data_IF_182417007912
#
_entry.id   IF_182417007912
#
_cell.length_a   1.000
_cell.length_b   1.000
_cell.length_c   1.000
_cell.angle_alpha   90.00
_cell.angle_beta   90.00
_cell.angle_gamma   90.00
#
_symmetry.space_group_name_H-M   'P 1'
#
loop_
_entity.id
_entity.type
_entity.pdbx_description
1 polymer ?
#
# COMPACT_ATOMS: atom_id res chain seq x y z
N UNK A 1 5.28 51.60 43.06
CA UNK A 1 6.00 50.63 42.17
C UNK A 1 5.68 49.29 42.17
N UNK A 2 5.28 49.35 41.16
CA UNK A 2 4.91 47.88 41.05
C UNK A 2 5.74 47.21 40.27
N UNK A 3 6.43 45.74 40.83
CA UNK A 3 7.52 44.78 40.63
C UNK A 3 7.16 43.87 39.26
N UNK A 4 7.24 44.49 38.28
CA UNK A 4 7.36 43.74 37.07
C UNK A 4 8.11 42.32 37.09
N UNK A 5 7.32 41.48 37.63
CA UNK A 5 7.99 39.85 37.02
C UNK A 5 8.47 39.44 35.74
N UNK A 6 9.46 39.53 35.30
CA UNK A 6 9.57 38.75 33.86
C UNK A 6 9.10 37.82 33.87
N UNK A 7 7.90 37.25 32.33
CA UNK A 7 7.72 35.85 32.27
C UNK A 7 9.15 35.34 31.56
N UNK A 8 9.22 34.14 31.90
CA UNK A 8 10.51 33.50 31.57
C UNK A 8 9.48 32.34 30.20
N UNK A 9 10.50 33.12 29.12
CA UNK A 9 9.80 32.59 27.76
C UNK A 9 9.83 30.72 28.28
N UNK A 10 8.37 30.24 27.92
CA UNK A 10 8.69 28.69 27.63
C UNK A 10 9.22 27.78 26.74
N UNK A 11 10.07 27.04 27.26
CA UNK A 11 11.21 26.66 26.52
C UNK A 11 10.61 25.96 26.13
N UNK A 12 10.85 26.08 24.49
CA UNK A 12 10.09 24.96 23.51
C UNK A 12 11.13 23.94 24.01
N UNK A 13 10.65 23.17 24.32
CA UNK A 13 11.50 21.87 24.87
C UNK A 13 10.65 21.02 23.55
N UNK A 14 12.09 20.13 22.69
CA UNK A 14 11.11 19.29 21.85
C UNK A 14 10.74 18.08 22.68
N UNK A 15 9.16 17.64 21.68
CA UNK A 15 8.73 16.62 22.67
C UNK A 15 9.54 14.95 23.04
N UNK A 16 9.63 14.77 24.54
CA UNK A 16 9.97 13.82 24.59
C UNK A 16 9.72 12.58 23.92
N UNK A 17 10.34 11.65 23.26
CA UNK A 17 10.09 10.68 23.17
C UNK A 17 9.68 9.25 24.20
N UNK A 18 8.45 8.47 23.64
CA UNK A 18 8.40 7.38 24.97
C UNK A 18 8.35 6.55 24.58
N UNK A 19 8.83 5.94 23.09
CA UNK A 19 8.75 4.76 22.50
C UNK A 19 9.46 5.02 21.43
N UNK A 20 10.96 4.21 20.96
CA UNK A 20 11.31 4.17 19.54
C UNK A 20 11.90 2.70 19.35
N UNK A 21 11.44 1.80 18.68
CA UNK A 21 11.39 0.89 17.98
C UNK A 21 11.10 0.23 16.55
N UNK A 22 10.85 -0.91 16.53
CA UNK A 22 11.06 -1.52 14.73
C UNK A 22 9.18 -2.00 15.24
N UNK A 23 8.68 -1.68 13.83
CA UNK A 23 7.36 -2.57 13.80
C UNK A 23 7.53 -3.83 13.98
N UNK A 24 6.54 -4.33 14.76
CA UNK A 24 6.24 -5.76 15.22
C UNK A 24 5.63 -6.51 14.24
N UNK A 25 5.61 -7.30 13.30
CA UNK A 25 4.82 -8.52 12.70
C UNK A 25 4.97 -10.10 13.30
N UNK A 26 3.73 -10.42 14.02
CA UNK A 26 3.82 -11.97 14.92
C UNK A 26 2.81 -13.01 13.90
N UNK A 27 2.66 -12.29 12.75
CA UNK A 27 1.52 -13.30 11.93
C UNK A 27 2.38 -14.85 11.34
N UNK A 28 1.50 -15.88 11.69
CA UNK A 28 2.47 -16.96 10.91
C UNK A 28 1.78 -17.72 9.55
N UNK A 29 2.98 -18.17 8.81
CA UNK A 29 2.83 -19.11 7.35
C UNK A 29 1.22 -19.89 7.60
N UNK A 30 1.59 -20.66 8.47
CA UNK A 30 0.18 -21.92 9.15
C UNK A 30 -0.89 -21.31 9.01
N UNK A 31 -1.14 -20.24 9.98
CA UNK A 31 -2.18 -20.01 10.32
C UNK A 31 -3.23 -19.02 9.21
N UNK A 32 -2.34 -18.03 8.37
CA UNK A 32 -2.96 -17.38 7.35
C UNK A 32 -3.27 -18.31 6.32
N UNK A 33 -2.43 -19.55 6.19
CA UNK A 33 -2.66 -20.70 4.96
C UNK A 33 -4.46 -21.35 5.29
N UNK A 34 -4.36 -21.35 6.09
CA UNK A 34 -5.58 -22.12 6.95
C UNK A 34 -6.83 -21.14 6.21
N UNK A 35 -6.65 -19.59 7.09
CA UNK A 35 -7.29 -18.24 6.80
C UNK A 35 -8.07 -18.08 5.16
N UNK A 36 -6.74 -18.35 4.00
CA UNK A 36 -6.62 -18.44 2.79
C UNK A 36 -7.30 -19.07 2.30
N UNK A 37 -6.64 -20.39 2.58
CA UNK A 37 -7.28 -22.00 1.57
C UNK A 37 -8.61 -21.65 1.90
N UNK A 38 -9.72 -21.17 2.87
CA UNK A 38 -11.05 -21.65 3.40
C UNK A 38 -11.57 -20.13 2.34
N UNK A 39 -10.84 -18.71 2.61
CA UNK A 39 -10.99 -17.97 1.52
C UNK A 39 -11.28 -17.99 0.25
N UNK A 40 -10.85 -18.91 -0.48
CA UNK A 40 -10.45 -19.06 -2.03
C UNK A 40 -11.91 -19.86 -2.06
N UNK A 41 -11.64 -21.18 -1.27
CA UNK A 41 -12.79 -22.12 -1.67
C UNK A 41 -14.02 -21.89 -1.52
N UNK A 42 -14.45 -20.77 -0.58
CA UNK A 42 -15.94 -20.55 -0.87
C UNK A 42 -15.94 -18.87 -1.51
N UNK A 43 -14.49 -18.47 -1.66
CA UNK A 43 -15.13 -17.49 -3.45
C UNK A 43 -15.18 -18.41 -4.11
N UNK A 44 -14.90 -19.29 -4.56
CA UNK A 44 -15.04 -20.05 -5.93
C UNK A 44 -16.80 -20.50 -5.68
N UNK A 45 -17.12 -21.63 -4.85
CA UNK A 45 -18.32 -21.98 -4.40
C UNK A 45 -19.09 -20.79 -4.87
N UNK A 46 -19.12 -19.40 -3.86
CA UNK A 46 -20.00 -18.21 -4.28
C UNK A 46 -20.21 -17.49 -5.68
N UNK A 47 -19.16 -17.74 -6.09
CA UNK A 47 -19.07 -17.38 -8.03
C UNK A 47 -18.45 -15.71 -7.47
N UNK A 48 -17.14 -15.84 -6.09
CA UNK A 48 -16.62 -14.50 -5.78
C UNK A 48 -17.66 -13.14 -4.87
N UNK A 49 -18.96 -13.61 -4.28
CA UNK A 49 -19.90 -12.75 -3.71
C UNK A 49 -18.70 -13.10 -2.28
N UNK A 50 -18.55 -14.12 -1.69
CA UNK A 50 -17.69 -14.17 -0.47
C UNK A 50 -16.59 -13.32 -0.33
N UNK A 51 -15.66 -13.28 -1.81
CA UNK A 51 -14.43 -12.32 -1.29
C UNK A 51 -14.55 -11.17 -0.70
N UNK A 52 -15.87 -10.48 -0.44
CA UNK A 52 -15.96 -9.03 0.35
C UNK A 52 -15.69 -9.41 2.07
N UNK A 53 -15.80 -11.12 2.32
CA UNK A 53 -15.77 -11.74 3.71
C UNK A 53 -14.13 -11.59 3.55
N UNK A 54 -13.44 -12.38 2.66
CA UNK A 54 -12.18 -12.76 2.37
C UNK A 54 -11.27 -11.61 2.79
N UNK A 55 -11.38 -10.62 2.12
CA UNK A 55 -10.67 -9.38 2.13
C UNK A 55 -10.79 -9.01 3.57
N UNK A 56 -11.88 -8.72 4.34
CA UNK A 56 -11.76 -8.19 5.83
C UNK A 56 -11.35 -9.28 6.57
N UNK A 57 -11.11 -10.76 6.20
CA UNK A 57 -10.63 -11.64 7.22
C UNK A 57 -8.79 -11.24 6.99
N UNK A 58 -8.66 -10.91 5.62
CA UNK A 58 -7.14 -11.19 5.42
C UNK A 58 -6.39 -9.91 6.69
N UNK A 59 -7.35 -8.73 6.17
CA UNK A 59 -6.88 -7.59 6.52
C UNK A 59 -6.96 -7.99 8.47
N UNK A 60 -7.84 -7.90 8.79
CA UNK A 60 -8.13 -8.40 10.30
C UNK A 60 -6.65 -8.92 10.91
N UNK A 61 -6.40 -10.30 10.31
CA UNK A 61 -5.19 -11.00 9.95
C UNK A 61 -3.97 -10.72 10.52
N UNK A 62 -3.90 -9.66 9.29
CA UNK A 62 -2.47 -8.46 8.97
C UNK A 62 -2.25 -7.25 10.19
N UNK A 63 -3.83 -6.81 10.67
CA UNK A 63 -3.73 -5.06 10.85
C UNK A 63 -3.30 -6.03 12.41
N UNK A 64 -4.11 -7.26 12.90
CA UNK A 64 -3.98 -7.68 14.39
C UNK A 64 -2.54 -8.02 14.90
N UNK A 65 -2.24 -8.71 13.65
CA UNK A 65 -0.54 -9.18 13.56
C UNK A 65 0.52 -7.95 13.59
N UNK A 66 0.42 -6.69 13.07
CA UNK A 66 1.51 -5.63 12.98
C UNK A 66 0.83 -4.83 14.47
N UNK A 67 2.07 -4.85 15.01
CA UNK A 67 2.37 -4.20 16.46
C UNK A 67 3.13 -2.75 15.75
N UNK A 68 2.76 -1.81 17.11
CA UNK A 68 3.59 -0.81 17.02
C UNK A 68 4.05 -0.27 19.06
N UNK A 69 4.51 -0.63 19.82
CA UNK A 69 4.75 -0.27 21.26
C UNK A 69 4.19 -1.68 21.83
N UNK A 70 3.86 -2.58 21.13
CA UNK A 70 2.94 -3.62 22.18
C UNK A 70 1.49 -3.79 21.88
N UNK A 71 0.95 -2.62 20.96
CA UNK A 71 0.15 -2.52 20.09
C UNK A 71 -0.51 -2.52 19.16
N UNK A 72 -1.77 -3.97 18.76
CA UNK A 72 -1.92 -3.59 17.18
C UNK A 72 -2.94 -2.99 16.37
N UNK A 73 -2.83 -2.50 15.68
CA UNK A 73 -3.59 -2.18 14.21
C UNK A 73 -5.19 -3.32 14.73
N UNK A 74 -6.18 -2.27 14.39
CA UNK A 74 -7.41 -2.58 14.18
C UNK A 74 -7.77 -2.58 12.67
N UNK A 75 -8.86 -3.48 11.97
CA UNK A 75 -9.64 -3.30 10.90
C UNK A 75 -11.03 -2.98 11.40
N UNK A 76 -11.22 -2.28 10.94
CA UNK A 76 -13.46 -1.98 11.63
C UNK A 76 -14.33 -1.89 10.67
N UNK A 77 -13.66 -2.18 8.98
CA UNK A 77 -14.52 -2.60 8.03
C UNK A 77 -15.74 -4.11 8.49
N UNK A 78 -16.74 -3.75 7.37
CA UNK A 78 -17.86 -5.06 7.44
C UNK A 78 -17.79 -5.32 5.83
N UNK A 79 -17.93 -6.81 6.14
CA UNK A 79 -18.05 -7.90 4.93
C UNK A 79 -19.26 -6.62 3.55
N UNK A 80 -19.88 -6.42 4.51
CA UNK A 80 -21.25 -5.66 3.78
C UNK A 80 -21.06 -4.48 2.69
N UNK A 81 -20.40 -3.87 3.59
CA UNK A 81 -20.27 -2.58 3.49
C UNK A 81 -19.11 -2.72 2.01
N UNK A 82 -18.11 -4.05 1.92
CA UNK A 82 -17.39 -3.88 0.37
C UNK A 82 -18.03 -4.50 -0.57
N UNK A 83 -19.23 -5.39 -0.54
CA UNK A 83 -19.81 -5.91 -0.70
C UNK A 83 -21.26 -5.14 -1.76
N UNK A 84 -21.05 -3.96 -0.83
CA UNK A 84 -22.33 -2.88 -1.48
C UNK A 84 -21.16 -2.37 -2.65
N UNK A 85 -20.53 -2.13 -2.74
CA UNK A 85 -19.23 -1.20 -3.31
C UNK A 85 -19.09 -1.98 -4.78
N UNK A 86 -18.84 -3.38 -4.28
CA UNK A 86 -18.38 -4.51 -5.60
C UNK A 86 -19.66 -4.81 -6.36
N UNK A 87 -20.76 -4.37 -5.48
CA UNK A 87 -22.13 -5.40 -6.62
C UNK A 87 -22.03 -3.56 -7.73
N UNK A 88 -21.99 -2.31 -6.76
CA UNK A 88 -22.50 -1.33 -7.78
C UNK A 88 -21.27 -1.13 -8.53
N UNK A 89 -20.26 -1.03 -8.50
CA UNK A 89 -19.17 -1.78 -9.87
C UNK A 89 -19.10 -3.14 -10.71
N UNK A 90 -20.33 -4.02 -10.33
CA UNK A 90 -20.30 -5.22 -11.75
C UNK A 90 -21.38 -4.37 -12.24
N UNK A 91 -22.68 -3.97 -11.54
CA UNK A 91 -23.63 -3.06 -11.97
C UNK A 91 -23.03 -2.17 -13.27
N UNK A 92 -22.57 -1.47 -12.90
CA UNK A 92 -21.64 -0.26 -13.84
C UNK A 92 -20.93 -0.68 -14.84
N UNK A 93 -20.27 -1.85 -14.48
CA UNK A 93 -19.24 -2.66 -15.43
C UNK A 93 -20.09 -3.13 -16.43
N UNK A 94 -21.39 -3.95 -16.15
CA UNK A 94 -22.34 -4.36 -17.42
C UNK A 94 -23.14 -3.13 -17.96
N UNK A 95 -23.53 -2.29 -17.27
CA UNK A 95 -24.30 -1.76 -18.32
C UNK A 95 -22.92 -0.76 -19.33
N UNK A 96 -22.13 -0.80 -18.87
CA UNK A 96 -20.98 -0.04 -19.59
C UNK A 96 -20.65 -1.23 -21.02
N UNK A 97 -20.38 -2.05 -20.63
CA UNK A 97 -20.77 -3.06 -21.73
C UNK A 97 -21.40 -3.49 -22.87
N UNK A 98 -22.96 -3.67 -22.00
CA UNK A 98 -23.80 -3.58 -22.65
C UNK A 98 -24.06 -2.35 -24.08
N UNK A 99 -24.20 -1.21 -23.20
CA UNK A 99 -24.05 0.18 -23.96
C UNK A 99 -23.04 0.12 -25.56
N UNK A 100 -21.94 -0.44 -24.74
CA UNK A 100 -20.81 -0.21 -25.74
C UNK A 100 -20.96 -0.84 -26.87
N UNK A 101 -21.55 -2.41 -26.16
CA UNK A 101 -21.63 -3.53 -27.83
C UNK A 101 -22.82 -2.74 -28.92
N UNK A 102 -24.00 -2.19 -28.34
CA UNK A 102 -24.60 -1.35 -29.07
C UNK A 102 -24.31 -0.22 -30.50
N UNK A 103 -23.38 0.77 -29.38
CA UNK A 103 -22.76 1.79 -30.10
C UNK A 103 -21.14 1.90 -29.62
N UNK A 104 -20.03 2.09 -30.12
CA UNK A 104 -18.71 2.45 -29.98
C UNK A 104 -18.54 3.57 -29.88
N UNK A 105 -19.58 4.87 -30.08
CA UNK A 105 -19.63 5.83 -29.39
C UNK A 105 -20.18 6.31 -28.05
N UNK A 106 -20.77 5.62 -27.65
CA UNK A 106 -21.24 5.29 -26.19
C UNK A 106 -20.25 4.68 -25.30
N UNK A 107 -19.46 3.93 -25.75
CA UNK A 107 -18.15 3.17 -25.09
C UNK A 107 -17.29 4.06 -25.07
N UNK A 108 -17.13 5.26 -25.67
CA UNK A 108 -15.88 6.05 -26.00
C UNK A 108 -16.59 7.40 -24.84
N UNK A 109 -17.91 7.86 -24.78
CA UNK A 109 -18.29 8.36 -24.29
C UNK A 109 -18.22 8.09 -22.73
N UNK A 110 -18.14 6.95 -22.27
CA UNK A 110 -18.79 6.49 -20.58
C UNK A 110 -16.74 6.17 -20.31
N UNK A 111 -16.23 5.89 -21.11
CA UNK A 111 -14.10 6.23 -20.94
C UNK A 111 -14.19 7.44 -20.55
N UNK A 112 -14.61 8.15 -20.95
CA UNK A 112 -14.40 10.11 -20.75
C UNK A 112 -15.07 10.54 -19.39
N UNK A 113 -16.45 9.57 -19.41
CA UNK A 113 -16.87 9.97 -17.62
C UNK A 113 -16.33 9.83 -16.68
N UNK A 114 -15.71 8.23 -17.84
CA UNK A 114 -15.25 7.42 -16.03
C UNK A 114 -13.95 7.88 -15.71
N UNK A 115 -13.07 9.06 -16.67
CA UNK A 115 -11.67 9.48 -16.49
C UNK A 115 -12.36 10.47 -15.31
N UNK A 116 -13.06 11.32 -15.44
CA UNK A 116 -13.71 12.41 -14.74
C UNK A 116 -14.18 12.05 -13.33
N UNK A 117 -14.87 10.35 -13.13
CA UNK A 117 -15.38 10.03 -11.96
C UNK A 117 -14.06 8.98 -11.02
N UNK A 118 -12.64 8.55 -12.07
CA UNK A 118 -11.85 8.49 -11.29
C UNK A 118 -11.62 9.02 -9.83
N UNK A 119 -11.04 10.51 -10.21
CA UNK A 119 -10.59 11.15 -8.76
C UNK A 119 -11.22 11.05 -7.81
N UNK A 120 -13.05 11.10 -8.14
CA UNK A 120 -13.85 10.55 -6.58
C UNK A 120 -13.46 9.64 -6.26
N UNK A 121 -13.92 8.05 -7.11
CA UNK A 121 -13.74 6.94 -7.09
C UNK A 121 -12.03 6.94 -6.34
N UNK A 122 -10.87 6.75 -6.23
CA UNK A 122 -9.86 6.99 -5.54
C UNK A 122 -9.77 7.47 -4.14
N UNK A 123 -10.82 8.97 -4.04
CA UNK A 123 -10.59 9.57 -3.01
C UNK A 123 -11.64 8.72 -2.08
N UNK A 124 -12.91 8.36 -2.07
CA UNK A 124 -13.57 7.10 -1.54
C UNK A 124 -13.09 6.26 -1.10
N UNK A 125 -11.96 5.71 -1.66
CA UNK A 125 -11.82 4.07 -1.35
C UNK A 125 -10.56 4.60 -0.56
N UNK A 126 -9.89 6.12 -0.40
CA UNK A 126 -8.45 6.22 0.35
C UNK A 126 -9.83 6.41 1.62
N UNK A 127 -10.67 7.51 1.86
CA UNK A 127 -11.16 7.85 2.85
C UNK A 127 -11.59 6.88 3.56
N UNK A 128 -12.62 5.23 2.80
CA UNK A 128 -12.63 4.51 3.31
C UNK A 128 -11.76 3.45 4.31
N UNK A 129 -10.58 3.23 3.28
CA UNK A 129 -9.73 2.49 4.16
C UNK A 129 -9.03 3.15 5.46
N UNK A 130 -8.66 4.51 5.25
CA UNK A 130 -8.58 5.17 6.56
C UNK A 130 -9.59 5.12 8.00
N UNK A 131 -10.85 5.46 7.33
CA UNK A 131 -12.08 5.03 8.46
C UNK A 131 -11.78 3.79 9.27
N UNK A 132 -11.49 3.00 8.31
CA UNK A 132 -11.44 1.25 8.77
C UNK A 132 -10.24 1.03 9.62
N UNK A 133 -9.46 1.98 9.61
CA UNK A 133 -8.00 1.67 10.32
C UNK A 133 -7.72 2.59 11.83
N UNK A 134 -7.57 1.45 13.09
CA UNK A 134 -7.24 2.44 14.10
C UNK A 134 -5.76 1.28 14.36
N UNK A 135 -5.19 2.39 15.51
CA UNK A 135 -4.63 2.04 16.41
C UNK A 135 -4.54 2.26 17.80
N UNK A 136 -4.68 1.80 18.86
CA UNK A 136 -4.89 2.59 20.16
C UNK A 136 -6.18 3.22 20.21
N UNK A 137 -7.22 2.93 19.91
CA UNK A 137 -8.22 3.53 19.55
C UNK A 137 -8.41 4.50 18.71
N UNK A 138 -7.50 5.26 18.38
CA UNK A 138 -7.71 6.56 17.38
C UNK A 138 -7.56 5.98 16.04
N UNK A 139 -8.71 6.61 15.36
CA UNK A 139 -8.56 6.20 14.21
C UNK A 139 -8.15 6.71 12.94
N UNK A 140 -8.04 6.66 11.74
CA UNK A 140 -7.39 7.44 10.63
C UNK A 140 -8.51 8.34 9.80
N UNK A 141 -7.99 8.82 9.39
CA UNK A 141 -8.69 9.49 8.30
C UNK A 141 -7.92 10.23 7.05
N UNK A 142 -8.73 10.66 6.10
CA UNK A 142 -8.24 11.03 4.92
C UNK A 142 -9.05 12.15 4.36
N UNK A 143 -8.36 13.36 4.17
CA UNK A 143 -9.45 14.80 3.53
C UNK A 143 -8.61 15.14 2.38
N UNK A 144 -8.38 14.53 1.36
CA UNK A 144 -8.03 14.82 0.15
C UNK A 144 -9.07 15.12 -0.49
N UNK A 145 -9.13 16.40 -1.54
CA UNK A 145 -10.38 17.04 -2.09
C UNK A 145 -10.25 16.91 -3.71
N UNK A 146 -11.71 16.95 -4.46
CA UNK A 146 -11.55 16.25 -5.97
C UNK A 146 -10.72 16.92 -6.97
N UNK A 147 -10.67 18.21 -6.60
CA UNK A 147 -9.56 19.38 -7.83
C UNK A 147 -7.65 18.46 -8.03
N UNK A 148 -7.47 18.44 -6.60
CA UNK A 148 -5.75 18.00 -6.42
C UNK A 148 -6.06 16.57 -6.83
N UNK A 149 -7.07 15.77 -6.42
CA UNK A 149 -7.03 14.11 -6.61
C UNK A 149 -7.01 14.08 -8.26
N UNK A 150 -7.59 15.01 -9.19
CA UNK A 150 -8.28 15.06 -10.71
C UNK A 150 -6.94 15.59 -10.80
N UNK A 151 -6.40 16.73 -10.80
CA UNK A 151 -4.99 17.12 -10.79
C UNK A 151 -4.11 15.89 -11.30
N UNK A 152 -3.63 15.13 -10.21
CA UNK A 152 -2.43 14.15 -9.74
C UNK A 152 -2.81 12.59 -10.16
N UNK A 153 -3.74 12.58 -10.37
CA UNK A 153 -4.24 11.18 -10.81
C UNK A 153 -4.62 11.12 -12.59
N UNK A 154 -5.25 12.33 -12.89
CA UNK A 154 -5.50 12.86 -14.10
C UNK A 154 -4.90 13.52 -15.06
N UNK A 155 -4.76 14.60 -14.92
CA UNK A 155 -3.99 15.32 -15.67
C UNK A 155 -1.92 15.40 -16.06
N UNK A 156 -1.50 15.32 -14.48
CA UNK A 156 -0.24 15.47 -14.71
C UNK A 156 0.27 13.81 -15.47
N UNK A 157 -0.52 12.69 -15.01
CA UNK A 157 0.08 11.24 -15.89
C UNK A 157 -0.31 11.66 -17.57
N UNK A 158 -1.57 12.33 -18.15
CA UNK A 158 -1.33 12.81 -18.82
C UNK A 158 -0.59 13.46 -19.96
N UNK A 159 -0.19 14.60 -18.66
CA UNK A 159 1.15 15.58 -19.22
C UNK A 159 2.04 14.55 -19.58
N UNK A 160 2.26 13.94 -19.23
CA UNK A 160 3.72 12.82 -18.68
C UNK A 160 3.95 12.16 -19.97
N UNK A 161 2.52 12.00 -20.62
CA UNK A 161 2.81 11.19 -21.75
C UNK A 161 3.26 12.07 -22.99
N UNK A 162 2.78 13.44 -23.08
CA UNK A 162 3.41 14.20 -23.85
C UNK A 162 4.47 14.47 -23.73
N UNK A 163 5.59 14.96 -22.70
CA UNK A 163 6.38 14.71 -22.62
C UNK A 163 7.73 13.45 -22.28
N UNK A 164 7.12 12.61 -23.02
CA UNK A 164 7.89 11.08 -23.04
C UNK A 164 8.04 10.54 -22.19
N UNK A 165 6.99 10.83 -21.11
CA UNK A 165 7.35 9.93 -19.61
C UNK A 165 8.82 10.86 -19.15
N UNK A 166 9.46 12.03 -18.96
CA UNK A 166 10.24 12.84 -18.70
C UNK A 166 9.36 13.49 -17.25
N UNK A 167 8.22 13.82 -17.35
CA UNK A 167 7.25 14.33 -16.46
C UNK A 167 7.07 13.42 -15.03
N UNK A 168 7.42 11.73 -15.39
CA UNK A 168 6.94 11.34 -14.66
C UNK A 168 7.25 10.90 -13.67
N UNK A 169 8.53 11.12 -13.04
CA UNK A 169 9.42 10.72 -11.79
C UNK A 169 8.63 12.08 -10.73
N UNK A 170 8.75 13.03 -11.30
CA UNK A 170 7.65 14.25 -10.41
C UNK A 170 6.12 13.98 -10.48
N UNK A 171 5.73 13.17 -11.50
CA UNK A 171 3.91 12.92 -11.25
C UNK A 171 3.93 12.12 -10.36
N UNK A 172 4.86 11.23 -10.08
CA UNK A 172 4.79 9.56 -9.10
C UNK A 172 5.26 10.45 -7.66
N UNK A 173 6.28 11.76 -7.49
CA UNK A 173 5.92 12.58 -5.91
C UNK A 173 4.70 13.10 -5.88
N UNK A 174 4.33 13.81 -6.94
CA UNK A 174 2.93 14.67 -6.60
C UNK A 174 1.60 13.61 -6.20
N UNK A 175 1.83 12.51 -6.55
CA UNK A 175 1.09 10.91 -6.36
C UNK A 175 1.11 10.99 -5.01
N UNK A 176 1.96 10.21 -4.54
CA UNK A 176 2.80 9.91 -3.21
C UNK A 176 2.33 11.36 -2.26
N UNK A 177 2.63 12.49 -2.15
CA UNK A 177 2.46 13.28 -1.58
C UNK A 177 0.83 13.47 -1.38
N UNK A 178 0.30 13.82 -2.40
CA UNK A 178 -1.41 13.85 -2.37
C UNK A 178 -1.97 12.66 -1.34
N UNK A 179 -1.14 11.44 -1.53
CA UNK A 179 -2.03 10.42 -0.73
C UNK A 179 -1.72 10.24 0.69
N UNK A 180 -0.05 10.79 1.16
CA UNK A 180 0.54 10.67 2.42
C UNK A 180 -0.14 11.81 2.98
N UNK A 181 0.35 13.00 2.41
CA UNK A 181 -0.18 14.32 3.23
C UNK A 181 -2.06 14.86 3.88
N UNK A 182 -3.17 14.45 2.80
CA UNK A 182 -4.07 13.84 3.45
C UNK A 182 -4.40 12.63 4.34
N UNK A 183 -3.57 12.62 4.73
CA UNK A 183 -3.62 11.18 6.17
C UNK A 183 -3.79 12.27 6.90
N UNK A 184 -4.34 11.97 8.24
CA UNK A 184 -4.27 12.16 9.98
C UNK A 184 -4.99 11.16 10.58
N UNK A 185 -3.72 11.21 11.57
CA UNK A 185 -4.07 10.31 12.76
C UNK A 185 -5.04 11.31 14.29
N UNK A 186 -5.89 10.54 14.18
CA UNK A 186 -7.26 11.71 15.43
C UNK A 186 -7.55 13.45 14.41
N UNK A 187 -6.64 13.77 15.42
CA UNK A 187 -7.00 15.38 14.46
C UNK A 187 -5.57 15.60 14.31
N UNK A 188 -4.43 15.18 14.05
CA UNK A 188 -3.20 15.54 13.71
C UNK A 188 -2.95 15.01 12.56
N UNK A 189 -2.36 16.24 11.48
CA UNK A 189 -2.34 15.71 10.07
C UNK A 189 -0.88 15.22 9.60
N UNK A 190 -0.16 13.99 8.82
CA UNK A 190 0.55 13.58 8.31
C UNK A 190 1.46 14.76 7.63
N UNK A 191 2.65 15.22 8.22
CA UNK A 191 3.38 16.92 7.81
C UNK A 191 4.42 15.09 6.50
N UNK A 192 4.54 15.61 5.24
CA UNK A 192 5.65 14.86 4.42
C UNK A 192 6.12 15.59 3.63
N UNK A 193 7.50 15.74 3.55
CA UNK A 193 8.52 16.34 2.81
C UNK A 193 8.90 16.10 2.04
N UNK A 194 8.34 15.62 0.55
CA UNK A 194 9.05 14.41 -0.42
C UNK A 194 9.79 15.76 -1.48
N UNK A 195 11.05 15.29 -1.85
CA UNK A 195 11.63 16.05 -2.91
C UNK A 195 11.63 15.66 -4.10
N UNK A 196 11.31 16.11 -5.03
CA UNK A 196 11.24 15.97 -6.81
C UNK A 196 12.42 15.51 -6.97
N UNK A 197 13.78 16.06 -6.23
CA UNK A 197 15.18 15.64 -7.12
C UNK A 197 15.42 14.02 -6.72
N UNK A 198 14.94 13.51 -5.28
CA UNK A 198 15.22 12.38 -4.86
C UNK A 198 13.87 11.34 -5.82
N UNK A 199 13.31 11.98 -6.38
CA UNK A 199 12.44 10.85 -7.28
C UNK A 199 13.10 10.35 -8.73
N UNK A 200 13.90 12.21 -9.49
CA UNK A 200 14.61 11.81 -10.68
C UNK A 200 16.04 10.81 -10.47
N UNK A 201 16.59 11.41 -9.19
CA UNK A 201 17.73 10.19 -8.69
C UNK A 201 17.32 8.71 -9.00
N UNK A 202 15.94 7.96 -7.73
CA UNK A 202 15.43 7.03 -8.10
C UNK A 202 15.25 6.50 -9.52
N UNK A 203 14.89 7.56 -10.30
CA UNK A 203 14.24 6.91 -11.76
C UNK A 203 15.82 6.71 -12.11
N UNK A 204 16.56 7.59 -12.12
CA UNK A 204 17.68 7.33 -12.94
C UNK A 204 18.41 6.09 -12.43
N UNK A 205 18.59 5.78 -11.62
CA UNK A 205 19.04 4.66 -11.27
C UNK A 205 18.78 3.64 -11.82
N UNK A 206 17.37 3.63 -11.54
CA UNK A 206 16.56 2.60 -11.90
C UNK A 206 16.77 2.42 -13.56
N UNK A 207 16.94 2.99 -14.12
CA UNK A 207 16.53 3.31 -15.64
C UNK A 207 18.13 2.49 -15.98
N UNK A 208 19.49 3.21 -15.31
CA UNK A 208 20.65 3.08 -15.46
C UNK A 208 20.95 1.43 -14.97
N UNK A 209 20.48 0.77 -13.82
CA UNK A 209 20.25 -0.63 -13.94
C UNK A 209 19.38 -1.23 -14.87
N UNK A 210 18.17 -0.95 -14.96
CA UNK A 210 17.10 -1.55 -16.26
C UNK A 210 18.29 -1.47 -17.75
N UNK A 211 18.63 -0.57 -17.71
CA UNK A 211 19.67 -0.45 -19.49
C UNK A 211 20.91 -1.23 -19.00
N UNK A 212 21.93 -1.23 -18.24
CA UNK A 212 22.63 -2.20 -17.91
C UNK A 212 22.37 -3.85 -18.24
N UNK A 213 21.21 -3.98 -17.34
CA UNK A 213 20.86 -5.50 -17.44
C UNK A 213 20.48 -5.54 -18.76
N UNK A 214 19.49 -4.97 -19.54
CA UNK A 214 19.01 -4.92 -21.02
C UNK A 214 20.72 -5.24 -22.35
N UNK A 215 21.55 -4.21 -21.99
CA UNK A 215 22.69 -4.74 -22.39
C UNK A 215 23.10 -6.35 -21.91
N UNK A 216 23.21 -6.34 -20.96
CA UNK A 216 23.70 -7.87 -20.62
C UNK A 216 23.10 -9.15 -21.03
N UNK A 217 21.77 -9.08 -20.95
CA UNK A 217 20.67 -10.19 -21.26
C UNK A 217 20.60 -10.23 -23.00
N UNK A 218 20.95 -8.93 -23.50
CA UNK A 218 20.67 -8.79 -25.43
C UNK A 218 22.25 -9.42 -25.68
N UNK A 219 23.12 -9.40 -24.76
CA UNK A 219 24.53 -10.47 -25.16
C UNK A 219 24.16 -11.58 -25.18
N UNK A 220 23.85 -12.08 -24.02
CA UNK A 220 23.76 -13.57 -23.40
C UNK A 220 22.66 -14.04 -24.90
N UNK A 221 21.28 -13.63 -24.86
CA UNK A 221 20.09 -13.86 -25.65
C UNK A 221 21.47 -13.94 -27.36
N UNK A 222 21.99 -13.11 -27.60
CA UNK A 222 22.30 -13.47 -28.78
C UNK A 222 23.31 -13.91 -29.01
N UNK A 223 24.02 -14.60 -27.70
CA UNK A 223 25.72 -15.65 -27.72
C UNK A 223 24.70 -17.07 -28.12
N UNK A 224 23.53 -16.90 -27.11
CA UNK A 224 22.49 -17.98 -27.63
C UNK A 224 21.77 -18.40 -28.37
N UNK A 225 21.73 -17.19 -29.08
CA UNK A 225 20.77 -17.65 -30.38
C UNK A 225 21.93 -18.34 -31.84
N UNK A 226 23.11 -17.67 -31.42
CA UNK A 226 23.90 -18.03 -32.51
C UNK A 226 24.70 -19.52 -32.10
N UNK A 227 24.43 -19.82 -30.79
CA UNK A 227 24.33 -21.99 -30.46
C UNK A 227 23.39 -22.35 -31.12
N UNK A 228 22.09 -21.80 -30.84
CA UNK A 228 21.00 -22.48 -31.09
C UNK A 228 20.88 -22.80 -32.75
N UNK A 229 21.26 -22.07 -33.81
CA UNK A 229 21.04 -22.05 -34.99
C UNK A 229 22.23 -22.82 -35.59
N UNK A 230 23.38 -23.34 -35.07
CA UNK A 230 24.54 -23.94 -35.02
C UNK A 230 24.13 -25.31 -34.80
N UNK A 231 22.94 -25.81 -34.13
CA UNK A 231 22.30 -26.90 -33.67
C UNK A 231 21.22 -27.56 -35.22
N UNK A 232 21.73 -28.72 -35.92
CA UNK A 232 21.27 -29.35 -36.55
C UNK A 232 19.66 -29.59 -36.08
N UNK A 233 18.36 -29.03 -36.54
CA UNK A 233 17.35 -28.53 -36.00
C UNK A 233 16.66 -30.42 -36.04
N UNK A 234 17.48 -31.59 -36.56
CA UNK A 234 17.15 -32.79 -35.76
C UNK A 234 17.34 -33.86 -34.66
N UNK A 235 18.39 -32.74 -34.03
CA UNK A 235 18.53 -33.61 -32.72
C UNK A 235 17.96 -32.46 -31.35
N UNK A 236 16.96 -33.12 -30.94
CA UNK A 236 16.12 -32.28 -30.06
C UNK A 236 17.25 -32.48 -28.63
N UNK A 237 17.94 -31.72 -28.23
CA UNK A 237 18.38 -31.64 -27.08
C UNK A 237 18.17 -31.26 -25.52
N UNK A 238 18.28 -31.44 -24.40
CA UNK A 238 17.70 -31.26 -23.55
C UNK A 238 18.15 -29.39 -23.20
N UNK A 239 19.49 -28.76 -23.79
CA UNK A 239 19.82 -27.65 -23.95
C UNK A 239 18.83 -26.77 -24.67
N UNK A 240 18.24 -27.00 -25.16
CA UNK A 240 17.29 -26.27 -25.94
C UNK A 240 16.28 -26.23 -25.47
N UNK A 241 15.60 -26.64 -24.39
CA UNK A 241 14.89 -26.03 -23.43
C UNK A 241 15.43 -25.29 -22.10
N UNK A 242 16.66 -26.24 -21.39
CA UNK A 242 17.21 -25.84 -20.69
C UNK A 242 17.79 -24.38 -20.55
N UNK A 243 18.21 -23.96 -21.78
CA UNK A 243 18.67 -22.66 -21.59
C UNK A 243 17.87 -21.42 -21.52
N UNK A 244 16.78 -21.48 -22.58
CA UNK A 244 15.89 -20.49 -23.03
C UNK A 244 14.94 -20.39 -21.13
N UNK A 245 14.45 -21.50 -20.68
CA UNK A 245 14.18 -21.55 -19.35
C UNK A 245 15.30 -20.49 -18.55
N UNK A 246 16.67 -20.98 -18.46
CA UNK A 246 17.43 -20.42 -17.79
C UNK A 246 17.34 -18.53 -17.65
N UNK A 247 17.31 -18.71 -18.93
CA UNK A 247 17.38 -16.78 -19.60
C UNK A 247 16.40 -16.29 -18.52
N UNK A 248 15.23 -17.36 -19.41
CA UNK A 248 14.07 -16.38 -18.53
C UNK A 248 13.78 -16.44 -17.11
N UNK A 249 14.34 -17.33 -16.49
CA UNK A 249 14.32 -17.07 -14.73
C UNK A 249 14.97 -15.59 -14.49
N UNK A 250 16.23 -15.95 -15.04
CA UNK A 250 17.02 -14.76 -14.71
C UNK A 250 16.51 -13.12 -15.42
N UNK A 251 15.84 -13.43 -16.30
CA UNK A 251 15.04 -11.85 -16.88
C UNK A 251 14.20 -11.69 -15.59
N UNK A 252 13.21 -13.03 -15.54
CA UNK A 252 12.09 -12.33 -14.50
C UNK A 252 13.04 -11.95 -13.02
N UNK A 253 14.70 -12.63 -12.80
CA UNK A 253 14.60 -11.90 -11.45
C UNK A 253 15.16 -10.55 -11.65
N UNK A 254 15.80 -10.29 -12.94
CA UNK A 254 16.27 -8.76 -13.24
C UNK A 254 15.00 -8.02 -13.40
N UNK A 255 14.07 -8.17 -13.88
CA UNK A 255 12.85 -6.96 -13.64
C UNK A 255 12.92 -6.94 -12.30
N UNK A 256 12.55 -7.87 -11.30
CA UNK A 256 12.33 -8.01 -9.70
C UNK A 256 13.44 -7.01 -9.22
N UNK A 257 14.55 -7.12 -9.82
CA UNK A 257 15.60 -6.16 -8.82
C UNK A 257 15.43 -4.96 -9.47
N UNK A 258 15.06 -4.33 -10.71
CA UNK A 258 14.94 -2.83 -11.13
C UNK A 258 13.67 -2.60 -10.00
N UNK A 259 12.64 -3.07 -10.28
CA UNK A 259 11.55 -2.96 -9.44
C UNK A 259 11.76 -2.89 -7.73
N UNK A 260 12.51 -3.39 -7.25
CA UNK A 260 12.91 -3.40 -6.12
C UNK A 260 14.31 -2.62 -5.94
N UNK A 261 14.64 -1.54 -6.88
CA UNK A 261 15.30 -0.62 -6.55
C UNK A 261 14.39 0.54 -6.37
N UNK A 262 14.07 0.54 -7.12
CA UNK A 262 13.08 1.79 -7.55
C UNK A 262 12.22 1.92 -6.20
N UNK A 263 11.38 0.77 -5.79
CA UNK A 263 10.60 0.53 -4.66
C UNK A 263 11.07 0.88 -3.17
N UNK A 264 12.44 0.29 -3.39
CA UNK A 264 13.33 0.65 -1.64
C UNK A 264 13.39 2.25 -1.50
N UNK A 265 14.12 2.65 -3.13
CA UNK A 265 14.65 3.86 -2.77
C UNK A 265 13.52 4.87 -2.37
N UNK A 266 12.45 5.25 -2.86
CA UNK A 266 11.39 5.91 -2.72
C UNK A 266 10.40 5.34 -1.46
N UNK A 267 9.99 4.01 -1.11
CA UNK A 267 9.50 3.97 -0.12
C UNK A 267 10.81 4.66 1.09
N UNK A 268 11.61 4.51 1.56
CA UNK A 268 12.74 5.16 2.46
C UNK A 268 12.44 6.58 2.84
N UNK A 269 12.62 6.79 1.35
CA UNK A 269 12.29 8.52 1.33
C UNK A 269 11.23 8.54 1.84
N UNK A 270 9.94 7.98 1.18
CA UNK A 270 8.67 8.72 1.98
C UNK A 270 8.63 8.66 3.49
N UNK A 271 9.20 7.27 4.19
CA UNK A 271 8.98 6.88 5.64
C UNK A 271 9.98 7.87 6.28
N UNK A 272 11.10 8.55 5.52
CA UNK A 272 11.76 9.15 6.01
C UNK A 272 11.94 10.72 6.73
N UNK A 273 11.09 11.36 5.42
CA UNK A 273 10.30 12.22 5.51
C UNK A 273 8.54 12.56 5.96
N UNK A 274 8.43 11.62 6.36
CA UNK A 274 6.66 11.88 7.45
C UNK A 274 6.90 12.06 8.44
N UNK A 275 5.91 12.83 9.10
CA UNK A 275 5.66 12.67 10.51
C UNK A 275 4.38 13.41 10.91
N UNK A 276 3.70 12.66 11.95
CA UNK A 276 2.81 12.98 12.57
C UNK A 276 3.54 14.27 14.03
N UNK A 277 3.80 15.21 13.77
CA UNK A 277 4.16 16.36 14.63
C UNK A 277 3.52 16.29 15.82
N UNK A 278 4.54 16.08 16.77
CA UNK A 278 4.24 15.81 18.54
C UNK A 278 3.95 14.20 17.95
N UNK A 279 3.48 13.49 17.45
CA UNK A 279 3.46 12.16 17.42
C UNK A 279 3.50 11.35 17.87
N UNK A 280 4.59 11.24 16.16
CA UNK A 280 4.89 10.23 15.60
C UNK A 280 6.09 10.27 14.65
N UNK A 281 7.11 9.74 14.96
CA UNK A 281 7.94 9.59 13.36
C UNK A 281 8.62 8.20 12.82
N UNK A 282 8.89 7.85 11.69
CA UNK A 282 9.09 7.18 11.30
C UNK A 282 10.57 7.18 9.66
N UNK A 283 11.08 5.43 10.22
CA UNK A 283 12.47 5.30 9.48
C UNK A 283 12.11 3.93 9.11
N UNK A 284 12.95 4.18 7.86
CA UNK A 284 12.64 2.70 6.94
C UNK A 284 14.21 2.53 6.34
N UNK A 285 14.97 1.36 6.42
CA UNK A 285 15.71 1.05 5.61
C UNK A 285 16.22 -0.20 4.75
N UNK A 286 15.04 -0.16 3.94
CA UNK A 286 14.88 -0.96 2.60
C UNK A 286 16.30 -1.47 2.27
N UNK A 287 16.53 -2.76 2.28
CA UNK A 287 17.94 -2.23 1.15
C UNK A 287 17.10 -2.80 -0.10
N UNK A 288 17.68 -2.78 -1.27
CA UNK A 288 17.17 -3.26 -2.52
C UNK A 288 17.15 -4.73 -2.84
N UNK A 289 18.67 -5.34 -2.75
CA UNK A 289 18.94 -6.51 -2.78
C UNK A 289 18.07 -7.58 -1.87
N UNK A 290 17.91 -7.10 -0.72
CA UNK A 290 17.12 -7.69 0.34
C UNK A 290 15.40 -8.01 0.26
N UNK A 291 15.09 -6.78 -0.53
CA UNK A 291 13.91 -6.72 -1.19
C UNK A 291 13.79 -7.42 -2.56
N UNK A 292 14.83 -7.59 -3.32
CA UNK A 292 14.45 -8.31 -4.66
C UNK A 292 14.57 -9.96 -4.35
N UNK A 293 15.54 -10.43 -3.59
CA UNK A 293 15.76 -11.66 -3.32
C UNK A 293 14.50 -12.09 -2.58
N UNK A 294 13.59 -11.37 -1.98
CA UNK A 294 12.49 -11.95 -1.21
C UNK A 294 11.59 -11.79 -2.30
N UNK A 295 11.56 -10.98 -3.17
CA UNK A 295 10.10 -10.85 -4.19
C UNK A 295 10.49 -12.32 -5.17
N UNK A 296 11.77 -12.46 -5.32
CA UNK A 296 12.05 -13.82 -6.71
C UNK A 296 11.85 -14.41 -5.83
N UNK A 297 11.97 -15.25 -4.72
CA UNK A 297 12.51 -16.91 -3.78
C UNK A 297 11.13 -16.56 -3.82
N UNK A 298 9.87 -15.36 -3.49
CA UNK A 298 8.25 -15.45 -3.37
C UNK A 298 7.90 -15.88 -4.89
N UNK A 299 8.32 -15.55 -5.59
CA UNK A 299 7.98 -15.89 -7.36
C UNK A 299 8.02 -16.81 -7.58
N UNK A 300 9.18 -17.73 -7.11
CA UNK A 300 9.53 -18.75 -7.69
C UNK A 300 8.98 -20.25 -6.90
N UNK A 301 8.41 -20.17 -5.29
CA UNK A 301 7.79 -20.53 -4.45
C UNK A 301 6.41 -20.57 -5.01
N UNK A 302 6.05 -19.55 -5.67
CA UNK A 302 4.67 -19.10 -6.12
C UNK A 302 4.26 -20.29 -7.53
N UNK A 303 5.67 -19.86 -8.23
CA UNK A 303 5.23 -20.83 -9.57
C UNK A 303 5.44 -22.28 -9.62
N UNK A 304 6.35 -22.75 -8.30
CA UNK A 304 6.45 -24.18 -8.24
C UNK A 304 5.60 -24.87 -7.82
N UNK A 305 4.81 -24.25 -6.66
CA UNK A 305 3.68 -24.65 -5.94
C UNK A 305 2.02 -24.52 -6.52
N UNK A 306 2.46 -23.78 -7.73
CA UNK A 306 0.75 -23.67 -8.51
C UNK A 306 -0.01 -22.80 -7.45
N UNK A 307 0.80 -21.77 -6.76
CA UNK A 307 0.01 -20.75 -5.91
C UNK A 307 -0.33 -21.01 -4.76
N UNK A 308 0.02 -21.75 -3.93
CA UNK A 308 -0.35 -22.39 -2.81
C UNK A 308 1.08 -22.05 -1.33
N UNK A 309 1.72 -21.36 -2.09
CA UNK A 309 3.02 -20.74 -1.52
C UNK A 309 2.67 -19.21 -1.37
N UNK A 310 1.70 -18.81 -1.65
CA UNK A 310 1.21 -17.66 -1.56
C UNK A 310 0.99 -16.99 -0.43
N UNK A 311 0.13 -17.65 0.65
CA UNK A 311 0.32 -17.15 2.18
C UNK A 311 1.87 -16.83 2.47
N UNK A 312 2.26 -18.07 2.36
CA UNK A 312 4.03 -17.89 2.70
C UNK A 312 4.77 -16.64 2.47
N UNK A 313 4.55 -16.48 1.51
CA UNK A 313 5.51 -14.96 0.46
C UNK A 313 5.00 -14.18 1.04
N UNK A 314 3.07 -13.44 1.41
CA UNK A 314 2.60 -12.65 1.76
C UNK A 314 3.38 -12.18 3.39
N UNK A 315 3.38 -13.34 4.12
CA UNK A 315 3.86 -13.35 5.56
C UNK A 315 5.29 -13.03 5.49
N UNK A 316 6.25 -13.45 4.48
CA UNK A 316 7.52 -13.38 4.70
C UNK A 316 7.56 -11.57 4.35
N UNK A 317 6.70 -11.22 3.57
CA UNK A 317 6.90 -9.64 2.68
C UNK A 317 6.70 -8.77 4.21
N UNK A 318 5.44 -9.46 4.98
CA UNK A 318 4.99 -8.20 5.97
C UNK A 318 6.47 -8.31 7.14
N UNK A 319 6.73 -9.40 7.10
CA UNK A 319 7.92 -9.31 8.35
C UNK A 319 9.30 -8.89 7.82
N UNK A 320 9.83 -8.87 6.83
CA UNK A 320 10.77 -7.99 6.09
C UNK A 320 10.26 -6.69 6.38
N UNK A 321 9.38 -6.01 5.49
CA UNK A 321 8.56 -5.05 5.62
C UNK A 321 8.62 -4.07 7.26
N UNK A 322 7.81 -5.03 8.21
CA UNK A 322 7.92 -4.53 9.65
C UNK A 322 9.30 -4.46 10.37
N UNK A 323 10.46 -5.57 10.31
CA UNK A 323 12.04 -5.26 10.33
C UNK A 323 12.51 -4.09 10.18
N UNK A 324 12.54 -3.39 9.07
CA UNK A 324 12.98 -2.47 8.28
C UNK A 324 12.24 -1.11 8.76
N UNK A 325 11.51 -0.61 9.02
CA UNK A 325 10.50 -0.33 9.92
C UNK A 325 10.73 0.69 11.09
N UNK A 326 11.09 1.39 11.31
CA UNK A 326 11.33 1.96 12.80
C UNK A 326 10.25 3.02 12.78
N UNK A 327 9.69 3.09 14.41
CA UNK A 327 8.86 4.26 14.88
C UNK A 327 9.62 4.96 16.17
N UNK A 328 9.24 6.28 16.27
CA UNK A 328 9.37 6.79 17.67
C UNK A 328 8.19 7.39 18.02
N UNK A 329 7.49 7.31 18.85
CA UNK A 329 6.68 7.66 19.75
C UNK A 329 6.83 8.98 20.63
N UNK A 330 5.83 10.34 20.07
CA UNK A 330 6.38 11.62 21.43
C UNK A 330 5.19 11.19 22.44
N UNK A 331 5.50 12.27 23.10
CA UNK A 331 4.34 12.54 24.22
C UNK A 331 2.89 12.92 23.94
N UNK A 332 2.82 13.93 22.77
CA UNK A 332 1.95 13.76 22.36
C UNK A 332 0.97 13.21 21.78
N UNK A 333 1.41 11.77 21.59
CA UNK A 333 0.42 10.75 21.09
C UNK A 333 -0.52 10.10 22.25
N UNK A 334 -0.22 10.56 23.90
CA UNK A 334 -0.65 10.07 24.78
C UNK A 334 -2.10 10.80 24.64
N UNK A 335 -1.96 12.26 24.62
CA UNK A 335 -3.04 13.20 24.76
C UNK A 335 -4.36 12.38 23.79
N UNK A 336 -3.97 12.24 22.53
CA UNK A 336 -4.53 12.00 21.55
C UNK A 336 -6.04 10.42 21.93
N UNK A 337 -4.89 9.53 22.88
CA UNK A 337 -5.00 8.34 23.46
C UNK A 337 -6.19 8.49 24.33
N UNK A 338 -5.87 9.42 25.24
CA UNK A 338 -7.11 10.08 26.40
C UNK A 338 -8.18 10.63 25.60
N UNK A 339 -8.01 11.56 24.82
CA UNK A 339 -8.97 11.84 24.28
C UNK A 339 -9.95 10.99 23.51
N UNK A 340 -9.30 10.03 22.97
CA UNK A 340 -10.22 9.01 22.12
C UNK A 340 -10.53 8.31 23.02
N UNK A 341 -10.14 7.77 24.48
CA UNK A 341 -10.83 7.00 25.71
C UNK A 341 -12.50 7.38 25.69
N UNK A 342 -11.89 8.84 25.93
CA UNK A 342 -12.63 9.32 26.75
C UNK A 342 -14.23 9.42 25.97
N UNK A 343 -14.26 9.88 24.71
CA UNK A 343 -15.09 9.99 23.99
C UNK A 343 -15.68 8.83 23.77
N UNK A 344 -15.20 7.50 23.73
CA UNK A 344 -15.63 6.63 23.98
C UNK A 344 -16.41 5.89 25.32
N UNK A 345 -15.89 6.21 26.34
CA UNK A 345 -16.50 5.86 27.66
C UNK A 345 -17.97 6.94 27.77
N UNK A 346 -17.59 8.55 27.30
CA UNK A 346 -19.05 9.50 27.46
C UNK A 346 -20.01 8.63 26.51
N UNK A 347 -19.32 7.72 25.03
CA UNK A 347 -20.55 7.62 24.09
C UNK A 347 -21.12 6.27 24.58
N UNK A 348 -20.58 5.67 25.77
CA UNK A 348 -20.91 3.89 26.47
C UNK A 348 -21.62 4.17 27.50
N UNK A 349 -21.48 5.65 28.29
CA UNK A 349 -22.02 5.93 29.58
C UNK A 349 -23.52 6.78 29.01
N UNK A 350 -23.60 7.49 27.57
CA UNK A 350 -24.55 7.99 26.95
C UNK A 350 -25.76 6.66 26.79
N UNK A 351 -25.22 5.32 25.74
CA UNK A 351 -26.06 4.39 25.38
C UNK A 351 -26.70 3.42 26.69
N UNK A 352 -25.85 3.10 27.76
CA UNK A 352 -25.68 3.04 29.03
C UNK A 352 -27.28 3.76 29.34
N UNK A 353 -27.49 5.28 29.56
CA UNK A 353 -28.27 5.76 30.25
C UNK A 353 -29.79 5.72 29.30
N UNK A 354 -29.57 5.69 27.97
CA UNK A 354 -30.49 5.39 27.23
C UNK A 354 -31.41 4.47 27.24
N UNK A 355 -30.56 2.98 27.88
CA UNK A 355 -31.07 2.04 28.18
C UNK A 355 -31.84 1.30 29.74
N UNK A 356 -31.10 2.44 30.50
CA UNK A 356 -31.98 2.07 31.81
C UNK A 356 -33.29 2.97 31.55
N UNK A 357 -33.11 3.57 31.32
CA UNK A 357 -34.79 4.68 30.86
C UNK A 357 -35.57 4.16 30.45
N UNK A 358 -35.36 2.87 29.27
CA UNK A 358 -36.26 2.07 29.21
C UNK A 358 -37.10 0.67 29.80
N UNK A 359 -35.63 0.62 30.78
CA UNK A 359 -36.18 -0.15 32.15
C UNK A 359 -36.79 0.11 32.90
N UNK A 360 -36.67 1.72 33.30
CA UNK A 360 -37.58 2.28 34.72
C UNK A 360 -39.03 2.86 34.17
N UNK A 361 -39.17 2.29 33.15
CA UNK A 361 -41.19 2.57 32.72
C UNK A 361 -42.11 1.24 32.22
N UNK A 362 -41.71 0.05 32.83
CA UNK A 362 -42.40 -1.00 32.56
C UNK A 362 -42.21 -1.62 34.22
#
# INVERSE_FOLDING_TARGET
>A
MESIHPTTPESNQAPSSIFSGKVQFSGKSGEFFGIWSVNILLSIITLGIYSAWAKVRTYRYFYGHTRIDGHSFDYLATPIQILKGRILAVIVFLIYTILSSLAPAIGLLFAIGFLFLLPWIINQGLRFNMRMTRHRNVRFAFSGNYGDAFINFVLLPIASVFTLHLLLPYVLKRIDQYMHENISYGNKPLTVNLQGERYYIAALITLGVAIGGLVIFGFFAGASALTIDNLNTQNFSLSTIVVPLLIAVLYVAFLILVGAVYHSLIRNHIFNNSEFSEVATFDSNLKAIDYAILLFTNVLAIMFTLGLAYPWAKIRRAKLLASVTEVTIYSGALSLIDVAQNEQSSFAEEAANVFDIDISLT
#
